data_IF_355885796798
#
_entry.id   IF_355885796798
#
_cell.length_a   1.000
_cell.length_b   1.000
_cell.length_c   1.000
_cell.angle_alpha   90.00
_cell.angle_beta   90.00
_cell.angle_gamma   90.00
#
_symmetry.space_group_name_H-M   'P 1'
#
loop_
_entity.id
_entity.type
_entity.pdbx_description
1 polymer ?
#
# COMPACT_ATOMS: atom_id res chain seq x y z
N UNK A 1 26.85 20.29 36.79
CA UNK A 1 24.92 19.79 36.73
C UNK A 1 24.49 20.57 35.75
N UNK A 2 24.12 19.44 34.83
CA UNK A 2 23.66 20.16 33.14
C UNK A 2 22.08 21.29 33.50
N UNK A 3 22.19 22.17 32.98
CA UNK A 3 20.91 23.34 33.08
C UNK A 3 20.05 22.36 32.56
N UNK A 4 19.07 21.51 32.78
CA UNK A 4 17.50 21.42 32.35
C UNK A 4 16.96 22.38 31.41
N UNK A 5 17.10 22.44 30.27
CA UNK A 5 16.35 23.37 28.86
C UNK A 5 14.77 23.22 29.74
N UNK A 6 14.04 24.01 30.34
CA UNK A 6 12.84 24.05 30.05
C UNK A 6 12.03 24.26 28.80
N UNK A 7 11.47 22.80 28.71
CA UNK A 7 10.27 23.02 27.80
C UNK A 7 9.06 23.50 27.83
N UNK A 8 8.97 24.54 27.12
CA UNK A 8 7.49 25.03 26.66
C UNK A 8 6.00 24.25 26.69
N UNK A 9 5.14 24.83 27.42
CA UNK A 9 3.96 23.27 26.69
C UNK A 9 3.36 23.87 25.88
N UNK A 10 2.95 22.82 25.32
CA UNK A 10 2.18 23.09 23.68
C UNK A 10 0.83 21.82 23.44
N UNK A 11 0.30 21.97 22.58
CA UNK A 11 -0.86 20.76 22.28
C UNK A 11 -0.28 19.83 21.66
N UNK A 12 -1.12 18.56 22.43
CA UNK A 12 -0.88 17.44 21.58
C UNK A 12 -1.57 17.55 20.02
N UNK A 13 -0.88 16.77 19.44
CA UNK A 13 -1.02 16.87 18.46
C UNK A 13 -2.15 15.48 17.43
N UNK A 14 -2.32 15.12 17.98
CA UNK A 14 -3.60 13.88 18.31
C UNK A 14 -4.97 14.77 19.15
N UNK A 15 -4.96 14.97 20.61
CA UNK A 15 -5.76 15.17 21.41
C UNK A 15 -5.96 16.36 21.54
N UNK A 16 -5.13 17.27 20.99
CA UNK A 16 -5.41 19.09 21.39
C UNK A 16 -4.83 18.93 22.78
N UNK A 17 -4.70 18.69 24.01
CA UNK A 17 -4.74 18.59 25.46
C UNK A 17 -3.35 19.33 25.62
N UNK A 18 -2.84 20.21 26.15
CA UNK A 18 -1.95 21.07 26.69
C UNK A 18 -1.14 19.98 27.47
N UNK A 19 0.14 20.19 27.28
CA UNK A 19 1.06 19.38 27.89
C UNK A 19 2.53 19.05 28.03
N UNK A 20 3.51 19.31 28.89
CA UNK A 20 4.67 19.68 28.59
C UNK A 20 5.61 18.47 28.46
N UNK A 21 6.24 18.64 27.50
CA UNK A 21 6.98 17.89 27.02
C UNK A 21 8.16 17.48 27.71
N UNK A 22 8.51 15.86 27.56
CA UNK A 22 9.61 15.51 28.49
C UNK A 22 10.81 16.26 27.96
N UNK A 23 11.90 16.92 28.79
CA UNK A 23 13.04 17.29 28.85
C UNK A 23 14.33 16.89 28.16
N UNK A 24 14.32 15.71 27.70
CA UNK A 24 15.15 14.85 26.98
C UNK A 24 14.63 14.75 25.68
N UNK A 25 13.34 14.88 25.41
CA UNK A 25 12.39 14.74 24.18
C UNK A 25 12.03 15.79 23.65
N UNK A 26 12.03 17.06 23.90
CA UNK A 26 11.59 18.40 23.85
C UNK A 26 10.84 18.51 23.05
N UNK A 27 11.48 19.29 21.53
CA UNK A 27 10.61 19.29 20.65
C UNK A 27 10.33 18.36 19.52
N UNK A 28 10.76 16.75 19.65
CA UNK A 28 10.31 15.70 19.36
C UNK A 28 9.42 15.03 19.72
N UNK A 29 8.92 15.13 21.12
CA UNK A 29 7.30 14.68 21.42
C UNK A 29 6.33 15.26 20.81
N UNK A 30 5.59 14.95 20.08
CA UNK A 30 4.42 15.48 19.32
C UNK A 30 3.47 14.92 19.93
N UNK A 31 3.11 14.44 21.11
CA UNK A 31 1.75 13.96 21.65
C UNK A 31 2.30 13.95 23.49
N UNK A 32 0.91 13.84 24.00
CA UNK A 32 0.74 14.40 25.53
C UNK A 32 1.29 12.92 26.28
N UNK A 33 1.69 11.98 25.91
CA UNK A 33 2.72 10.54 26.26
C UNK A 33 1.45 9.57 26.41
N UNK A 34 0.40 9.86 26.41
CA UNK A 34 -0.72 8.95 26.53
C UNK A 34 -0.78 7.67 25.52
N UNK A 35 -1.07 6.44 26.16
CA UNK A 35 -1.05 5.53 24.69
C UNK A 35 -1.74 5.17 23.62
N UNK A 36 -2.76 5.97 23.76
CA UNK A 36 -4.22 6.04 22.70
C UNK A 36 -3.29 7.11 21.75
N UNK A 37 -2.81 8.55 22.26
CA UNK A 37 -2.35 9.30 21.44
C UNK A 37 -0.62 9.28 20.91
N UNK A 38 -0.05 7.99 21.72
CA UNK A 38 1.19 7.50 20.67
C UNK A 38 0.75 6.77 19.71
N UNK A 39 0.01 5.71 20.06
CA UNK A 39 -0.44 4.82 18.89
C UNK A 39 -1.31 5.36 17.24
N UNK A 40 -1.59 6.80 17.44
CA UNK A 40 -2.56 7.00 16.27
C UNK A 40 -1.26 7.86 16.29
N UNK A 41 -0.62 8.89 16.89
CA UNK A 41 0.79 9.42 16.03
C UNK A 41 1.52 8.23 15.16
N UNK A 42 1.89 7.50 16.09
CA UNK A 42 2.91 6.27 15.42
C UNK A 42 2.01 5.74 14.01
N UNK A 43 1.00 4.76 14.04
CA UNK A 43 -0.03 4.77 12.77
C UNK A 43 -0.18 5.58 11.79
N UNK A 44 0.10 7.47 12.18
CA UNK A 44 -0.14 8.28 10.70
C UNK A 44 1.50 8.45 10.23
N UNK A 45 2.58 8.56 11.25
CA UNK A 45 3.82 8.39 10.71
C UNK A 45 4.15 7.16 10.22
N UNK A 46 3.99 5.82 10.15
CA UNK A 46 4.35 4.90 9.37
C UNK A 46 3.50 4.80 8.10
N UNK A 47 2.01 5.49 7.92
CA UNK A 47 1.70 5.47 7.10
C UNK A 47 2.18 6.54 5.75
N UNK A 48 2.08 7.88 6.53
CA UNK A 48 3.30 8.61 5.70
C UNK A 48 4.59 8.08 5.33
N UNK A 49 5.38 7.73 6.11
CA UNK A 49 6.47 6.95 5.85
C UNK A 49 6.53 5.55 4.76
N UNK A 50 5.11 4.92 5.04
CA UNK A 50 5.04 3.78 3.81
C UNK A 50 4.65 4.38 2.80
N UNK A 51 3.83 5.28 2.21
CA UNK A 51 3.55 5.97 1.10
C UNK A 51 4.72 6.44 0.44
N UNK A 52 5.52 7.17 1.34
CA UNK A 52 7.27 8.12 0.48
C UNK A 52 7.87 7.03 0.54
N UNK A 53 7.74 5.91 1.09
CA UNK A 53 8.92 4.99 0.52
C UNK A 53 8.25 3.25 0.33
N UNK A 54 7.45 3.89 -0.60
CA UNK A 54 6.50 2.37 -1.49
C UNK A 54 7.65 1.86 -1.99
N UNK A 55 9.25 2.22 -2.92
CA UNK A 55 9.63 1.64 -3.27
C UNK A 55 11.12 0.66 -2.44
N UNK A 56 10.95 1.17 -1.18
CA UNK A 56 11.85 0.18 -0.75
C UNK A 56 11.15 -0.82 -0.12
N UNK A 57 9.56 -1.18 0.05
CA UNK A 57 9.21 -2.31 -0.13
C UNK A 57 8.98 -3.32 -0.66
N UNK A 58 8.73 -2.67 -2.34
CA UNK A 58 8.81 -3.28 -3.06
C UNK A 58 10.29 -4.03 -3.79
N UNK A 59 11.56 -3.01 -3.34
CA UNK A 59 12.76 -3.67 -3.49
C UNK A 59 13.08 -5.46 -2.66
N UNK A 60 12.64 -4.41 -1.23
CA UNK A 60 12.73 -6.00 0.01
C UNK A 60 12.22 -7.14 -0.59
N UNK A 61 10.36 -6.87 -0.96
CA UNK A 61 9.55 -8.18 -1.12
C UNK A 61 10.31 -8.50 -2.88
N UNK A 62 11.28 -8.07 -3.50
CA UNK A 62 11.65 -8.46 -5.13
C UNK A 62 13.02 -8.85 -4.61
N UNK A 63 13.24 -8.71 -3.45
CA UNK A 63 15.11 -9.78 -3.08
C UNK A 63 14.60 -10.80 -2.07
N UNK A 64 13.83 -10.63 -1.70
CA UNK A 64 12.87 -11.74 -0.80
C UNK A 64 12.74 -13.09 -1.33
N UNK A 65 12.07 -12.68 -2.95
CA UNK A 65 11.17 -13.39 -3.70
C UNK A 65 12.45 -13.82 -4.92
N UNK A 66 13.56 -12.74 -4.83
CA UNK A 66 15.06 -13.71 -5.71
C UNK A 66 16.05 -14.83 -4.75
N UNK A 67 15.85 -14.67 -3.10
CA UNK A 67 16.60 -15.20 -2.41
C UNK A 67 15.72 -16.60 -1.71
N UNK A 68 14.65 -16.73 -2.14
CA UNK A 68 13.68 -17.48 -1.65
C UNK A 68 13.94 -19.39 -3.22
N UNK A 69 14.22 -18.82 -4.03
CA UNK A 69 14.08 -19.63 -5.43
C UNK A 69 15.61 -20.30 -5.10
N UNK A 70 15.55 -22.23 -5.21
CA UNK A 70 16.19 -22.54 -4.80
C UNK A 70 17.17 -22.38 -6.76
N UNK A 71 18.38 -22.71 -7.07
CA UNK A 71 18.62 -22.33 -8.17
C UNK A 71 18.38 -24.00 -9.49
N UNK A 72 18.09 -24.93 -8.75
CA UNK A 72 17.53 -26.47 -9.40
C UNK A 72 16.28 -26.59 -10.00
N UNK A 73 15.06 -25.90 -9.25
CA UNK A 73 13.73 -26.37 -9.42
C UNK A 73 13.46 -25.33 -10.47
N UNK A 74 12.49 -26.18 -10.92
CA UNK A 74 11.79 -24.99 -12.39
C UNK A 74 10.83 -24.23 -11.69
N UNK A 75 10.76 -22.94 -12.23
CA UNK A 75 10.16 -21.63 -11.79
C UNK A 75 8.44 -22.10 -11.99
N UNK A 76 7.52 -22.61 -10.55
CA UNK A 76 6.07 -23.02 -11.03
C UNK A 76 5.75 -21.16 -11.09
N UNK A 77 5.63 -20.75 -12.50
CA UNK A 77 5.00 -19.50 -12.84
C UNK A 77 3.39 -19.19 -12.52
N UNK A 78 3.17 -18.57 -11.59
CA UNK A 78 1.07 -18.32 -11.66
C UNK A 78 0.88 -17.55 -13.27
N UNK A 79 1.61 -17.34 -13.79
CA UNK A 79 1.11 -16.41 -15.09
C UNK A 79 1.30 -18.03 -16.22
N UNK A 80 -0.11 -18.28 -16.39
CA UNK A 80 -0.03 -19.05 -17.73
C UNK A 80 0.18 -19.01 -19.17
N UNK A 81 1.29 -18.34 -19.03
CA UNK A 81 1.64 -17.87 -20.86
C UNK A 81 1.78 -18.78 -21.75
N UNK A 82 1.43 -20.57 -21.02
CA UNK A 82 1.52 -21.42 -22.77
C UNK A 82 2.92 -21.59 -22.91
N UNK A 83 3.68 -20.58 -22.43
CA UNK A 83 5.18 -20.66 -23.29
C UNK A 83 6.22 -22.27 -22.67
N UNK A 84 7.26 -22.87 -23.09
CA UNK A 84 7.87 -23.75 -22.48
C UNK A 84 8.77 -23.13 -21.53
N UNK A 85 8.33 -22.98 -20.58
CA UNK A 85 9.01 -23.01 -19.54
C UNK A 85 10.45 -22.87 -19.29
N UNK A 86 10.43 -24.43 -19.43
CA UNK A 86 12.67 -24.97 -19.59
C UNK A 86 13.16 -24.26 -20.39
N UNK A 87 12.56 -24.06 -21.26
CA UNK A 87 13.40 -23.53 -22.54
C UNK A 87 13.59 -21.89 -22.64
N UNK A 88 12.29 -21.13 -21.98
CA UNK A 88 12.53 -20.02 -21.52
C UNK A 88 13.34 -19.84 -20.18
N UNK A 89 13.48 -20.68 -19.01
CA UNK A 89 14.51 -20.31 -18.06
C UNK A 89 15.93 -20.54 -18.03
N UNK A 90 16.25 -21.42 -19.13
CA UNK A 90 17.76 -21.62 -20.05
C UNK A 90 18.02 -20.04 -20.33
N UNK A 91 17.15 -19.51 -21.66
CA UNK A 91 17.44 -18.34 -22.10
C UNK A 91 17.55 -17.07 -21.39
N UNK A 92 16.60 -16.98 -20.83
CA UNK A 92 16.30 -15.64 -19.69
C UNK A 92 16.76 -15.94 -18.49
N UNK A 93 17.21 -16.79 -18.03
CA UNK A 93 17.89 -16.75 -16.41
C UNK A 93 16.68 -17.29 -15.12
N UNK A 94 16.75 -18.14 -14.16
CA UNK A 94 15.74 -17.96 -12.79
C UNK A 94 15.13 -16.26 -12.35
N UNK A 95 16.26 -15.41 -12.39
CA UNK A 95 16.16 -14.60 -12.13
C UNK A 95 15.33 -13.01 -12.63
N UNK A 96 15.62 -12.71 -13.98
CA UNK A 96 14.98 -12.17 -15.14
C UNK A 96 13.18 -13.01 -14.97
N UNK A 97 13.00 -13.92 -15.01
CA UNK A 97 11.57 -14.64 -15.03
C UNK A 97 10.76 -13.98 -13.38
N UNK A 98 11.66 -14.09 -12.36
CA UNK A 98 10.91 -13.47 -11.32
C UNK A 98 10.80 -11.88 -10.93
N UNK A 99 11.71 -11.30 -11.77
CA UNK A 99 11.55 -10.07 -12.22
C UNK A 99 10.10 -9.57 -13.19
N UNK A 100 10.41 -10.40 -14.21
CA UNK A 100 8.84 -10.26 -15.55
C UNK A 100 8.03 -10.76 -14.39
N UNK A 101 7.94 -11.79 -13.68
CA UNK A 101 6.69 -12.67 -12.86
C UNK A 101 6.05 -11.30 -12.27
N UNK A 102 6.84 -10.46 -11.11
CA UNK A 102 6.50 -9.41 -10.06
C UNK A 102 5.55 -8.26 -10.89
N UNK A 103 6.69 -7.90 -12.31
CA UNK A 103 6.01 -6.86 -13.01
C UNK A 103 4.63 -7.09 -13.15
N UNK A 104 4.65 -8.00 -14.22
CA UNK A 104 3.67 -8.66 -14.11
C UNK A 104 2.13 -8.99 -13.18
N UNK A 105 2.43 -9.19 -12.30
CA UNK A 105 1.65 -8.87 -11.07
C UNK A 105 1.23 -7.71 -10.57
N UNK A 106 1.96 -6.94 -10.59
CA UNK A 106 2.12 -5.11 -10.13
C UNK A 106 1.35 -4.92 -11.50
N UNK A 107 0.98 -4.90 -12.67
CA UNK A 107 0.43 -4.69 -13.80
C UNK A 107 -1.34 -5.06 -14.05
N UNK A 108 -1.29 -6.51 -13.42
CA UNK A 108 -2.81 -6.75 -13.45
C UNK A 108 -3.14 -6.08 -12.49
N UNK A 109 -2.33 -5.97 -11.47
CA UNK A 109 -2.97 -5.52 -10.06
C UNK A 109 -3.65 -4.15 -10.26
N UNK A 110 -2.69 -3.08 -10.74
CA UNK A 110 -3.36 -1.89 -11.36
C UNK A 110 -4.42 -1.83 -12.10
N UNK A 111 -4.50 -2.85 -13.14
CA UNK A 111 -5.35 -2.79 -14.40
C UNK A 111 -6.41 -3.20 -13.45
N UNK A 112 -6.61 -3.97 -12.71
CA UNK A 112 -7.76 -4.56 -11.80
C UNK A 112 -8.30 -3.44 -10.83
N UNK A 113 -7.52 -2.83 -10.11
CA UNK A 113 -7.54 -1.29 -9.49
C UNK A 113 -8.43 -0.15 -10.36
N UNK A 114 -7.90 0.13 -11.38
CA UNK A 114 -8.57 1.01 -12.75
C UNK A 114 -9.83 0.31 -13.36
N UNK A 115 -10.43 -0.83 -13.46
CA UNK A 115 -11.60 -1.11 -14.09
C UNK A 115 -12.56 -1.52 -12.62
N UNK A 116 -12.05 -1.57 -11.62
CA UNK A 116 -13.20 -1.67 -10.31
C UNK A 116 -13.62 -0.41 -10.23
N UNK A 117 -12.31 0.58 -9.91
CA UNK A 117 -13.06 2.42 -10.04
C UNK A 117 -13.61 2.59 -11.04
N UNK A 118 -13.65 2.34 -12.04
CA UNK A 118 -14.31 2.95 -13.27
C UNK A 118 -15.47 1.92 -13.70
N UNK A 119 -15.94 0.66 -13.10
CA UNK A 119 -16.85 0.02 -12.95
C UNK A 119 -17.99 1.06 -11.42
N UNK A 120 -17.30 1.11 -10.44
CA UNK A 120 -17.86 1.92 -8.98
C UNK A 120 -18.40 3.11 -9.66
N UNK A 121 -17.94 3.85 -10.24
CA UNK A 121 -18.25 5.37 -10.72
C UNK A 121 -19.35 5.00 -11.80
N UNK A 122 -19.42 4.21 -12.70
CA UNK A 122 -20.40 3.87 -13.71
C UNK A 122 -21.25 3.20 -13.25
N UNK A 123 -21.45 2.35 -11.71
CA UNK A 123 -22.92 1.94 -10.85
C UNK A 123 -23.41 3.11 -10.15
N UNK A 124 -22.35 4.31 -9.78
CA UNK A 124 -23.05 5.41 -9.51
C UNK A 124 -23.75 6.07 -9.81
N UNK A 125 -23.30 6.42 -11.26
CA UNK A 125 -24.12 7.09 -12.75
C UNK A 125 -25.26 6.37 -13.18
N UNK A 126 -25.38 5.06 -13.09
CA UNK A 126 -26.67 4.37 -13.06
C UNK A 126 -27.29 4.68 -12.47
N UNK A 127 -27.20 4.85 -10.75
CA UNK A 127 -28.26 5.12 -9.94
C UNK A 127 -28.50 5.99 -9.79
N UNK A 128 -27.73 7.66 -10.64
CA UNK A 128 -28.54 8.57 -11.17
C UNK A 128 -29.00 9.01 -11.78
N UNK A 129 -29.37 8.19 -13.11
CA UNK A 129 -29.81 8.28 -14.23
C UNK A 129 -31.75 8.04 -13.84
N UNK A 130 -32.67 8.78 -14.13
CA UNK A 130 -34.10 8.34 -14.06
C UNK A 130 -34.14 7.51 -15.02
N UNK A 131 -34.77 5.98 -14.64
CA UNK A 131 -34.66 4.75 -14.58
C UNK A 131 -35.81 5.37 -15.26
N UNK A 132 -35.67 5.48 -16.87
CA UNK A 132 -36.77 5.67 -17.56
C UNK A 132 -37.22 4.37 -17.77
N UNK A 133 -38.77 4.54 -17.07
CA UNK A 133 -39.09 3.00 -17.02
C UNK A 133 -40.24 3.56 -18.44
N UNK A 134 -39.75 3.08 -20.10
CA UNK A 134 -40.47 2.85 -20.55
C UNK A 134 -41.31 2.03 -20.46
N UNK A 135 -42.61 2.60 -20.41
CA UNK A 135 -43.82 1.48 -19.74
C UNK A 135 -44.72 1.67 -21.11
N UNK A 136 -44.11 0.42 -21.83
CA UNK A 136 -45.03 0.33 -22.86
C UNK A 136 -46.32 -0.87 -22.67
N UNK A 137 -47.32 0.05 -22.24
CA UNK A 137 -48.77 -0.37 -22.23
C UNK A 137 -48.65 -0.87 -23.91
N UNK A 138 -48.91 -1.97 -24.47
CA UNK A 138 -49.58 -2.37 -25.26
C UNK A 138 -49.69 -3.77 -25.64
N UNK A 139 -50.65 -4.92 -25.66
CA UNK A 139 -51.42 -5.77 -26.10
C UNK A 139 -50.18 -6.91 -25.77
N UNK A 140 -51.10 -8.06 -25.52
CA UNK A 140 -52.03 -8.98 -25.81
C UNK A 140 -52.61 -9.30 -24.61
#
# INVERSE_FOLDING_TARGET
MGTQGYTKKRPCSICRRWFTPHPRLKDRQKTCGDSACKKEWHRRKCAEWNQANSDYFKANYLQKKLDAQPATTPVKSRLKTGLPLNRVQEVIGIQHLIIIEYLAQLLVQRFQDVIWRQVTVNTEQVGRLPREVFSRCDRQ
#
